data_IF_228799313107
#
_entry.id   IF_228799313107
#
_cell.length_a   1.000
_cell.length_b   1.000
_cell.length_c   1.000
_cell.angle_alpha   90.00
_cell.angle_beta   90.00
_cell.angle_gamma   90.00
#
_symmetry.space_group_name_H-M   'P 1'
#
loop_
_entity.id
_entity.type
_entity.pdbx_description
1 polymer ?
#
# COMPACT_ATOMS: atom_id res chain seq x y z
N UNK A 1 3.64 -13.10 -24.12
CA UNK A 1 3.85 -12.97 -25.51
C UNK A 1 3.10 -11.77 -26.12
N UNK A 2 2.74 -10.43 -25.51
CA UNK A 2 1.72 -9.47 -26.17
C UNK A 2 2.66 -8.89 -26.79
N UNK A 3 3.25 -9.64 -28.13
CA UNK A 3 4.49 -8.96 -28.78
C UNK A 3 3.80 -8.04 -29.89
N UNK A 4 3.04 -7.09 -29.28
CA UNK A 4 3.00 -6.08 -30.84
C UNK A 4 2.99 -4.65 -30.13
N UNK A 5 2.79 -4.74 -28.85
CA UNK A 5 3.27 -2.61 -28.69
C UNK A 5 4.42 -2.16 -27.83
N UNK A 6 3.97 -1.45 -28.33
CA UNK A 6 6.06 -0.23 -28.09
C UNK A 6 6.35 -0.32 -26.73
N UNK A 7 7.54 -0.61 -25.88
CA UNK A 7 7.26 -0.57 -24.41
C UNK A 7 7.19 0.25 -23.87
N UNK A 8 7.50 1.94 -24.54
CA UNK A 8 7.00 3.45 -23.70
C UNK A 8 5.94 2.82 -23.66
N UNK A 9 4.67 2.42 -24.22
CA UNK A 9 3.21 2.47 -24.75
C UNK A 9 2.91 1.81 -23.49
N UNK A 10 3.63 0.75 -23.18
CA UNK A 10 3.34 -0.23 -22.21
C UNK A 10 3.48 -0.07 -20.86
N UNK A 11 4.62 0.80 -20.81
CA UNK A 11 5.07 1.60 -19.83
C UNK A 11 3.14 2.67 -19.12
N UNK A 12 3.36 3.27 -20.18
CA UNK A 12 2.42 4.60 -20.14
C UNK A 12 0.47 4.20 -20.20
N UNK A 13 0.45 2.71 -20.24
CA UNK A 13 -0.71 1.81 -20.47
C UNK A 13 -0.83 1.25 -19.08
N UNK A 14 0.18 0.56 -18.71
CA UNK A 14 0.33 0.02 -17.41
C UNK A 14 0.33 0.97 -16.11
N UNK A 15 0.73 2.38 -16.45
CA UNK A 15 0.49 3.52 -15.52
C UNK A 15 -0.73 3.75 -15.19
N UNK A 16 -1.50 4.27 -16.56
CA UNK A 16 -2.80 4.09 -16.32
C UNK A 16 -4.02 3.37 -15.53
N UNK A 17 -4.02 1.97 -16.16
CA UNK A 17 -4.17 0.87 -15.24
C UNK A 17 -4.27 0.63 -13.60
N UNK A 18 -3.03 1.17 -13.14
CA UNK A 18 -2.79 1.04 -11.99
C UNK A 18 -3.80 2.23 -11.20
N UNK A 19 -3.09 3.17 -11.81
CA UNK A 19 -4.40 4.66 -11.52
C UNK A 19 -5.66 4.66 -11.14
N UNK A 20 -6.09 3.96 -12.52
CA UNK A 20 -7.55 3.62 -11.91
C UNK A 20 -8.24 2.61 -11.43
N UNK A 21 -7.35 1.44 -11.24
CA UNK A 21 -7.06 0.21 -10.74
C UNK A 21 -7.03 0.62 -8.90
N UNK A 22 -6.46 1.28 -8.68
CA UNK A 22 -6.13 1.78 -7.47
C UNK A 22 -7.18 2.43 -6.82
N UNK A 23 -7.86 3.33 -7.48
CA UNK A 23 -8.84 4.35 -7.07
C UNK A 23 -9.82 3.39 -6.79
N UNK A 24 -10.58 2.65 -7.77
CA UNK A 24 -11.57 1.33 -7.76
C UNK A 24 -11.63 0.61 -6.40
N UNK A 25 -10.19 -0.27 -6.52
CA UNK A 25 -10.33 -0.76 -4.91
C UNK A 25 -10.24 0.22 -4.04
N UNK A 26 -9.67 1.22 -3.88
CA UNK A 26 -9.98 2.23 -2.32
C UNK A 26 -11.67 2.42 -2.34
N UNK A 27 -12.21 3.24 -3.23
CA UNK A 27 -13.35 3.41 -3.59
C UNK A 27 -14.79 2.26 -3.50
N UNK A 28 -14.03 1.24 -4.22
CA UNK A 28 -14.86 0.06 -3.54
C UNK A 28 -14.85 -0.95 -2.42
N UNK A 29 -13.38 -0.62 -1.48
CA UNK A 29 -13.72 -0.89 -0.12
C UNK A 29 -14.33 0.37 0.71
N UNK A 30 -13.80 1.34 0.77
CA UNK A 30 -14.61 2.62 1.43
C UNK A 30 -15.87 2.02 1.29
N UNK A 31 -16.67 1.72 0.30
CA UNK A 31 -18.49 1.73 0.08
C UNK A 31 -18.77 0.01 0.99
N UNK A 32 -17.86 -1.05 0.54
CA UNK A 32 -17.91 -1.73 1.15
C UNK A 32 -17.63 -2.29 2.46
N UNK A 33 -16.54 -1.49 3.21
CA UNK A 33 -16.55 -1.18 5.07
C UNK A 33 -17.92 -0.24 5.43
N UNK A 34 -18.00 0.74 4.29
CA UNK A 34 -19.72 1.48 5.12
C UNK A 34 -20.61 0.72 5.40
N UNK A 35 -20.71 -0.32 4.44
CA UNK A 35 -21.92 -1.45 4.59
C UNK A 35 -21.67 -1.87 6.04
N UNK A 36 -20.70 -2.56 6.39
CA UNK A 36 -19.87 -2.93 7.91
C UNK A 36 -20.13 -2.11 8.93
N UNK A 37 -20.00 -0.64 8.58
CA UNK A 37 -20.54 -0.02 9.92
C UNK A 37 -18.83 0.22 10.38
N UNK A 38 -18.33 0.17 9.40
CA UNK A 38 -16.27 0.53 9.50
C UNK A 38 -16.47 1.74 9.01
N UNK A 39 -15.55 2.68 9.70
CA UNK A 39 -14.83 3.69 9.11
C UNK A 39 -13.69 4.00 8.11
N UNK A 40 -13.87 4.99 7.11
CA UNK A 40 -12.99 5.47 6.30
C UNK A 40 -11.87 4.99 6.33
N UNK A 41 -11.44 5.53 7.15
CA UNK A 41 -9.86 5.95 7.81
C UNK A 41 -9.74 4.34 7.86
N UNK A 42 -10.32 3.86 8.40
CA UNK A 42 -9.65 2.06 8.85
C UNK A 42 -9.49 1.43 7.21
N UNK A 43 -10.31 1.83 6.75
CA UNK A 43 -9.82 1.37 5.18
C UNK A 43 -8.72 1.59 4.74
N UNK A 44 -8.34 3.12 4.59
CA UNK A 44 -7.13 3.46 4.40
C UNK A 44 -6.14 3.03 5.22
N UNK A 45 -6.27 2.56 6.46
CA UNK A 45 -4.90 2.06 7.26
C UNK A 45 -4.67 0.67 7.17
N UNK A 46 -5.99 0.00 6.68
CA UNK A 46 -5.50 -1.44 6.62
C UNK A 46 -5.27 -1.60 5.47
N UNK A 47 -6.90 -1.94 4.48
CA UNK A 47 -7.16 -2.47 3.00
C UNK A 47 -6.02 -1.94 2.10
N UNK A 48 -5.66 -0.96 2.39
CA UNK A 48 -5.16 -0.08 1.20
C UNK A 48 -3.46 -0.30 1.57
N UNK A 49 -3.42 0.35 2.86
CA UNK A 49 -1.84 0.02 3.50
C UNK A 49 -1.77 -1.50 3.29
N UNK A 50 -2.44 -2.51 3.29
CA UNK A 50 -1.87 -3.86 3.25
C UNK A 50 -1.87 -4.50 2.15
N UNK A 51 -2.47 -3.84 0.87
CA UNK A 51 -3.10 -4.41 -0.55
C UNK A 51 -1.83 -3.52 -1.04
N UNK A 52 -1.36 -2.65 -0.67
CA UNK A 52 -0.19 -1.85 -1.41
C UNK A 52 0.99 -2.34 -1.14
N UNK A 53 0.90 -3.03 0.40
CA UNK A 53 2.64 -3.83 0.23
C UNK A 53 2.59 -5.12 -0.15
N UNK A 54 1.22 -5.88 -0.30
CA UNK A 54 1.55 -7.48 -1.06
C UNK A 54 2.47 -7.61 -2.09
N UNK A 55 2.64 -6.76 -2.85
CA UNK A 55 3.53 -6.85 -4.14
C UNK A 55 4.81 -7.37 -3.75
N UNK A 56 5.49 -6.03 -2.61
CA UNK A 56 6.60 -6.02 -1.99
C UNK A 56 7.03 -7.12 -1.10
N UNK A 57 6.09 -7.87 -0.57
CA UNK A 57 6.23 -9.04 0.20
C UNK A 57 6.14 -10.18 -0.85
N UNK A 58 5.44 -10.27 -1.78
CA UNK A 58 6.09 -11.11 -3.20
C UNK A 58 7.40 -11.26 -3.85
N UNK A 59 7.62 -9.93 -4.11
CA UNK A 59 9.15 -9.89 -4.20
C UNK A 59 10.14 -10.68 -3.19
N UNK A 60 9.57 -10.07 -2.13
CA UNK A 60 10.89 -10.70 -1.11
C UNK A 60 11.10 -12.48 -0.87
N UNK A 61 9.36 -13.05 -0.64
CA UNK A 61 8.86 -14.16 -0.86
C UNK A 61 9.76 -15.26 -1.84
N UNK A 62 9.87 -14.29 -3.34
CA UNK A 62 10.35 -14.52 -4.48
C UNK A 62 11.88 -14.64 -4.09
N UNK A 63 12.39 -13.73 -3.71
CA UNK A 63 13.88 -13.73 -3.54
C UNK A 63 14.76 -14.57 -2.14
N UNK A 64 13.67 -15.05 -1.69
CA UNK A 64 14.17 -16.35 -0.30
C UNK A 64 13.56 -17.49 -1.44
N UNK A 65 12.78 -17.92 -1.95
CA UNK A 65 12.74 -18.55 -2.60
C UNK A 65 14.11 -19.06 -3.62
N UNK A 66 14.50 -18.16 -4.87
CA UNK A 66 15.53 -18.22 -5.21
C UNK A 66 17.38 -18.59 -4.81
N UNK A 67 17.10 -17.65 -2.73
CA UNK A 67 17.89 -18.85 -2.28
C UNK A 67 19.43 -17.96 -2.38
N UNK A 68 19.98 -16.63 -3.27
CA UNK A 68 20.55 -16.26 -3.86
C UNK A 68 21.07 -14.54 -2.89
N UNK A 69 22.01 -14.56 -1.72
CA UNK A 69 21.83 -13.29 -1.42
C UNK A 69 21.91 -11.96 -2.25
N UNK A 70 22.06 -12.43 -3.47
CA UNK A 70 21.70 -10.82 -4.66
C UNK A 70 20.54 -10.42 -4.62
N UNK A 71 19.62 -11.79 -4.74
CA UNK A 71 18.21 -11.80 -5.10
C UNK A 71 17.78 -11.02 -3.69
N UNK A 72 17.93 -11.07 -2.65
CA UNK A 72 17.54 -11.09 -1.20
C UNK A 72 17.68 -9.73 -1.04
N UNK A 73 19.61 -9.41 -1.20
CA UNK A 73 20.16 -7.64 -1.45
C UNK A 73 19.07 -6.79 -2.03
N UNK A 74 18.39 -7.38 -2.95
CA UNK A 74 18.00 -6.49 -4.16
C UNK A 74 16.31 -6.11 -3.63
N UNK A 75 15.93 -7.27 -2.81
CA UNK A 75 14.56 -7.33 -2.57
C UNK A 75 14.51 -6.53 -1.21
N UNK A 76 15.16 -6.49 -0.16
CA UNK A 76 15.52 -5.95 0.76
C UNK A 76 16.08 -4.25 0.74
N UNK A 77 16.65 -3.77 -0.38
CA UNK A 77 16.82 -3.01 -0.77
C UNK A 77 15.70 -2.26 -1.97
N UNK A 78 14.47 -2.68 -2.44
CA UNK A 78 13.52 -2.46 -3.08
C UNK A 78 12.61 -2.02 -1.31
N UNK A 79 12.36 -2.55 -0.43
CA UNK A 79 11.22 -2.96 0.28
C UNK A 79 11.83 -1.56 1.48
N UNK A 80 13.21 -1.15 1.03
CA UNK A 80 13.96 0.41 1.87
C UNK A 80 13.53 1.12 1.28
N UNK A 81 13.71 1.12 0.11
CA UNK A 81 13.59 1.93 -1.30
C UNK A 81 12.21 2.84 -1.51
N UNK A 82 10.90 1.67 -1.33
CA UNK A 82 9.55 1.86 -1.44
C UNK A 82 8.99 2.62 -0.14
N UNK A 83 9.47 2.43 1.42
CA UNK A 83 9.04 3.17 2.39
C UNK A 83 10.08 4.72 2.09
N UNK A 84 11.25 4.99 2.19
CA UNK A 84 11.67 6.30 1.44
C UNK A 84 10.66 6.93 0.63
N UNK A 85 10.14 6.51 -0.74
CA UNK A 85 9.78 6.53 -1.73
C UNK A 85 8.37 7.43 -1.19
N UNK A 86 7.77 6.71 -0.51
CA UNK A 86 6.34 6.77 0.30
C UNK A 86 6.07 8.07 0.85
N UNK A 87 7.38 8.04 1.97
CA UNK A 87 7.18 9.46 2.92
C UNK A 87 7.50 10.72 2.35
N UNK A 88 8.78 10.32 1.57
CA UNK A 88 9.73 11.54 1.14
C UNK A 88 9.05 12.08 -0.52
N UNK A 89 8.56 11.51 -1.37
CA UNK A 89 8.20 11.37 -2.60
C UNK A 89 6.54 11.34 -2.51
N UNK A 90 6.03 10.23 -2.58
CA UNK A 90 4.21 10.41 -2.58
C UNK A 90 3.53 11.29 -1.19
N UNK A 91 4.39 11.63 0.01
CA UNK A 91 3.45 12.25 0.92
C UNK A 91 3.98 13.86 0.95
N UNK A 92 4.85 14.14 0.21
CA UNK A 92 5.33 15.64 0.14
C UNK A 92 4.40 16.25 -0.97
N UNK A 93 3.87 15.44 -2.01
CA UNK A 93 3.56 15.56 -3.35
C UNK A 93 2.18 15.85 -2.87
N UNK A 94 1.87 14.76 -2.04
CA UNK A 94 0.17 15.21 -1.44
C UNK A 94 0.03 16.30 -0.50
N UNK A 95 1.29 16.61 0.29
CA UNK A 95 0.57 17.95 0.89
C UNK A 95 0.89 19.34 -0.18
N UNK A 96 2.12 19.39 -0.72
CA UNK A 96 1.86 20.25 -2.03
C UNK A 96 0.29 20.07 -2.60
N UNK A 97 -0.49 19.07 -3.21
CA UNK A 97 -1.60 19.93 -3.35
C UNK A 97 -2.27 19.44 -2.31
N UNK A 98 -2.23 19.57 -1.23
CA UNK A 98 -3.27 20.40 -0.10
C UNK A 98 -4.10 19.37 0.61
N UNK A 99 -3.32 18.00 0.92
CA UNK A 99 -3.98 16.93 1.22
C UNK A 99 -3.93 17.15 2.79
N UNK A 100 -3.04 17.56 3.41
CA UNK A 100 -3.39 18.53 4.64
C UNK A 100 -3.58 19.99 5.30
N UNK A 101 -4.69 20.18 4.33
CA UNK A 101 -5.08 21.62 5.09
C UNK A 101 -6.13 21.05 5.68
N UNK A 102 -6.14 20.32 6.32
CA UNK A 102 -6.92 19.78 7.40
C UNK A 102 -6.42 18.46 7.93
N UNK A 103 -5.45 18.67 9.05
CA UNK A 103 -4.68 17.30 9.34
C UNK A 103 -5.44 16.51 10.51
N UNK A 104 -5.86 15.22 10.38
CA UNK A 104 -6.58 14.26 11.30
C UNK A 104 -5.78 14.83 12.66
N UNK A 105 -6.94 15.01 13.81
CA UNK A 105 -6.52 15.16 15.33
C UNK A 105 -5.66 13.78 15.76
N UNK A 106 -5.75 12.57 15.25
CA UNK A 106 -4.35 11.66 15.49
C UNK A 106 -3.12 11.53 14.29
N UNK A 107 -3.11 12.43 13.91
CA UNK A 107 -2.07 12.01 12.40
C UNK A 107 -0.39 12.28 13.48
N UNK A 108 -0.39 13.40 14.74
CA UNK A 108 0.47 13.08 15.44
C UNK A 108 0.92 11.98 15.89
N UNK A 109 -0.11 11.19 16.34
CA UNK A 109 -0.02 9.43 16.76
C UNK A 109 0.37 8.88 16.11
N UNK A 110 -0.06 8.62 14.72
CA UNK A 110 0.25 7.90 13.70
C UNK A 110 1.95 8.80 13.32
N UNK A 111 2.09 9.49 13.05
CA UNK A 111 3.53 9.66 12.70
C UNK A 111 4.43 9.40 13.47
N UNK A 112 4.56 9.48 14.80
CA UNK A 112 5.22 9.06 16.06
C UNK A 112 5.38 7.76 15.59
N UNK A 113 4.08 6.17 15.84
CA UNK A 113 3.81 5.39 15.26
C UNK A 113 5.15 4.87 14.09
N UNK A 114 5.21 5.81 13.19
CA UNK A 114 6.06 5.49 11.89
C UNK A 114 7.53 5.58 12.51
N UNK A 115 7.42 6.63 13.06
CA UNK A 115 8.87 6.90 13.51
C UNK A 115 9.63 5.76 14.30
N UNK A 116 8.47 5.00 15.31
CA UNK A 116 9.24 4.66 16.06
C UNK A 116 9.27 3.15 15.09
N UNK A 117 8.62 2.51 14.56
CA UNK A 117 8.46 1.30 13.87
C UNK A 117 9.61 1.36 12.74
N UNK A 118 9.85 2.75 11.96
CA UNK A 118 11.06 2.77 11.16
C UNK A 118 12.37 3.07 11.77
N UNK A 119 12.00 3.45 12.73
CA UNK A 119 13.71 3.32 13.83
C UNK A 119 14.09 2.03 14.28
N UNK A 120 12.96 1.36 14.76
CA UNK A 120 13.27 0.21 15.09
C UNK A 120 13.88 -1.20 14.43
N UNK A 121 13.17 -0.82 12.78
CA UNK A 121 13.80 -1.89 11.34
C UNK A 121 15.01 -1.24 11.28
N UNK A 122 15.08 0.01 11.24
CA UNK A 122 16.28 1.10 10.67
C UNK A 122 17.32 0.55 11.84
N UNK A 123 17.62 0.40 13.03
CA UNK A 123 18.23 -0.05 13.94
C UNK A 123 18.92 -1.25 13.48
N UNK A 124 17.50 -2.33 13.10
CA UNK A 124 18.67 -3.46 13.12
C UNK A 124 19.07 -3.49 12.09
N UNK A 125 18.72 -3.01 10.68
CA UNK A 125 19.69 -3.42 9.15
C UNK A 125 21.05 -2.22 9.88
N UNK A 126 21.37 -1.73 10.46
CA UNK A 126 22.22 -0.86 10.71
C UNK A 126 23.58 -1.41 10.81
N UNK A 127 22.92 -2.22 12.30
CA UNK A 127 23.54 -3.23 13.17
C UNK A 127 23.95 -4.23 12.36
N UNK A 128 23.50 -4.69 10.95
CA UNK A 128 23.69 -5.68 10.13
C UNK A 128 22.76 -7.14 10.63
N UNK A 129 22.23 -6.62 11.62
CA UNK A 129 21.19 -8.06 12.15
C UNK A 129 19.43 -8.41 12.14
N UNK A 130 19.76 -9.35 11.25
CA UNK A 130 18.11 -9.33 11.27
C UNK A 130 17.69 -10.76 12.24
N UNK A 131 17.51 -10.46 13.13
CA UNK A 131 16.84 -11.91 14.29
C UNK A 131 15.65 -12.31 13.41
N UNK A 132 15.43 -13.26 13.65
CA UNK A 132 13.65 -13.58 13.52
C UNK A 132 12.55 -13.36 14.72
N UNK A 133 12.55 -13.16 16.08
CA UNK A 133 12.58 -12.46 17.12
C UNK A 133 11.49 -11.17 16.33
N UNK A 134 12.68 -10.28 16.03
CA UNK A 134 12.35 -8.25 15.87
C UNK A 134 11.61 -8.55 14.29
N UNK A 135 11.63 -9.78 13.36
CA UNK A 135 10.28 -10.05 12.41
C UNK A 135 8.81 -10.01 12.89
N UNK A 136 9.14 -11.55 14.22
CA UNK A 136 7.69 -11.44 14.95
C UNK A 136 7.52 -10.12 15.80
N UNK A 137 8.01 -9.67 16.24
CA UNK A 137 8.22 -8.70 16.93
C UNK A 137 7.41 -7.17 16.79
N UNK A 138 8.23 -6.61 15.22
CA UNK A 138 7.47 -6.15 14.20
C UNK A 138 5.74 -6.29 13.52
N UNK A 139 5.51 -8.17 13.41
CA UNK A 139 4.05 -8.00 13.02
C UNK A 139 3.25 -7.71 14.53
N UNK A 140 3.50 -8.85 15.53
CA UNK A 140 2.87 -8.48 16.85
C UNK A 140 2.41 -7.06 17.10
N UNK A 141 3.44 -5.96 16.88
CA UNK A 141 3.39 -4.57 17.09
C UNK A 141 2.29 -3.76 16.20
N UNK A 142 2.56 -4.39 14.91
CA UNK A 142 1.79 -4.36 13.98
C UNK A 142 0.32 -4.47 14.43
N UNK A 143 -0.36 -5.70 14.49
CA UNK A 143 -1.25 -6.11 15.23
C UNK A 143 -1.90 -5.30 15.94
N UNK A 144 -1.09 -5.09 17.05
CA UNK A 144 -1.18 -4.41 18.40
C UNK A 144 -1.82 -2.68 17.78
N UNK A 145 -1.05 -2.41 17.43
CA UNK A 145 -1.46 -0.50 16.92
C UNK A 145 -2.66 -0.89 15.79
N UNK A 146 -3.05 -1.78 15.18
CA UNK A 146 -4.49 -1.88 14.68
C UNK A 146 -5.75 -1.87 15.55
N UNK A 147 -4.97 -2.84 16.46
CA UNK A 147 -6.06 -3.10 17.31
C UNK A 147 -6.74 -2.08 18.45
N UNK A 148 -5.39 -1.15 18.67
CA UNK A 148 -5.79 0.02 19.39
C UNK A 148 -6.46 0.78 18.38
N UNK A 149 -6.09 1.02 17.20
CA UNK A 149 -6.28 2.33 16.45
C UNK A 149 -8.30 1.61 16.03
N UNK A 150 -8.59 0.44 16.11
CA UNK A 150 -10.09 0.03 15.88
C UNK A 150 -10.71 -0.06 17.07
N UNK A 151 -10.05 -0.04 18.36
CA UNK A 151 -10.97 0.42 19.64
C UNK A 151 -11.19 2.20 19.60
N UNK A 152 -9.72 2.73 19.24
CA UNK A 152 -10.12 4.05 19.52
C UNK A 152 -10.42 4.70 18.53
N UNK A 153 -10.42 4.61 17.87
CA UNK A 153 -11.93 5.44 16.35
C UNK A 153 -13.23 5.02 15.95
N UNK A 154 -13.16 4.10 16.88
CA UNK A 154 -14.57 3.52 16.49
C UNK A 154 -15.80 4.50 16.54
N UNK A 155 -15.49 5.54 17.49
CA UNK A 155 -16.27 6.60 18.77
C UNK A 155 -16.08 7.91 17.51
N UNK A 156 -15.21 8.38 16.29
CA UNK A 156 -15.24 9.39 15.66
C UNK A 156 -15.89 9.14 14.25
N UNK A 157 -16.85 8.40 14.15
CA UNK A 157 -17.62 7.45 12.53
C UNK A 157 -18.39 8.82 12.38
N UNK A 158 -18.41 10.18 11.92
CA UNK A 158 -19.36 11.16 11.54
C UNK A 158 -18.46 11.94 10.02
N UNK A 159 -17.08 11.09 10.12
CA UNK A 159 -16.85 11.53 8.39
C UNK A 159 -17.05 10.51 7.36
N UNK A 160 -18.25 9.94 7.02
CA UNK A 160 -18.68 9.10 5.30
C UNK A 160 -17.64 9.41 4.38
N UNK A 161 -16.70 9.18 4.48
CA UNK A 161 -15.66 9.35 3.20
C UNK A 161 -16.98 9.26 1.61
N UNK A 162 -17.10 10.45 1.33
CA UNK A 162 -18.42 10.34 -0.13
C UNK A 162 -17.62 9.71 -1.32
N UNK A 163 -17.86 8.15 -0.99
CA UNK A 163 -17.34 7.37 -2.14
C UNK A 163 -18.32 7.54 -3.30
N UNK A 164 -17.81 7.85 -4.33
CA UNK A 164 -18.86 8.07 -5.54
C UNK A 164 -19.52 6.76 -6.60
N UNK A 165 -19.28 6.17 -5.94
CA UNK A 165 -19.62 4.56 -6.50
C UNK A 165 -21.20 4.46 -6.18
N UNK A 166 -22.26 4.44 -6.77
CA UNK A 166 -23.55 4.27 -6.73
C UNK A 166 -23.82 3.06 -5.62
N UNK A 167 -25.33 3.84 -4.91
CA UNK A 167 -25.39 2.58 -3.61
C UNK A 167 -25.62 1.21 -4.44
N UNK A 168 -24.95 0.21 -3.77
CA UNK A 168 -24.81 -1.11 -3.71
C UNK A 168 -23.82 -1.78 -3.62
N UNK A 169 -24.52 -2.86 -2.64
CA UNK A 169 -23.16 -3.86 -2.24
C UNK A 169 -22.63 -4.61 -3.57
N UNK A 170 -23.05 -5.12 -4.21
CA UNK A 170 -22.72 -5.56 -5.33
C UNK A 170 -22.03 -4.65 -6.51
N UNK A 171 -22.36 -3.14 -6.46
CA UNK A 171 -21.67 -2.08 -7.63
C UNK A 171 -19.99 -2.00 -6.71
N UNK A 172 -20.37 -1.76 -5.57
CA UNK A 172 -18.76 -1.44 -4.83
C UNK A 172 -18.23 -3.10 -4.91
N UNK A 173 -18.82 -3.93 -5.01
CA UNK A 173 -17.90 -5.82 -5.24
C UNK A 173 -17.31 -5.94 -6.72
N UNK A 174 -18.45 -5.41 -7.36
CA UNK A 174 -17.52 -5.06 -9.18
C UNK A 174 -16.48 -4.02 -8.92
N UNK A 175 -16.56 -2.88 -8.86
CA UNK A 175 -15.40 -2.03 -8.57
C UNK A 175 -13.98 -2.18 -7.90
N UNK A 176 -14.39 -2.93 -6.78
CA UNK A 176 -12.93 -3.57 -6.21
C UNK A 176 -12.26 -4.78 -6.41
N UNK A 177 -13.15 -5.52 -7.32
CA UNK A 177 -12.77 -7.14 -8.17
C UNK A 177 -12.55 -6.26 -9.54
N UNK A 178 -13.14 -5.36 -10.28
CA UNK A 178 -12.55 -5.40 -11.52
C UNK A 178 -11.43 -3.70 -11.04
N UNK A 179 -11.23 -2.93 -10.11
CA UNK A 179 -9.75 -2.09 -9.44
C UNK A 179 -9.04 -3.51 -9.46
N UNK A 180 -9.33 -4.36 -8.49
CA UNK A 180 -7.91 -5.79 -8.46
C UNK A 180 -7.26 -6.12 -9.86
N UNK A 181 -8.07 -6.35 -10.90
CA UNK A 181 -7.61 -6.83 -12.23
C UNK A 181 -6.97 -5.79 -13.01
N UNK A 182 -7.27 -4.64 -12.98
CA UNK A 182 -6.87 -3.57 -13.85
C UNK A 182 -5.28 -3.40 -13.07
N UNK A 183 -5.14 -3.00 -11.42
CA UNK A 183 -3.76 -3.34 -10.78
C UNK A 183 -3.38 -4.64 -11.30
N UNK A 184 -3.62 -5.82 -11.31
CA UNK A 184 -2.55 -6.78 -11.52
C UNK A 184 -2.20 -6.89 -13.50
N UNK A 185 -3.10 -6.09 -14.26
CA UNK A 185 -2.59 -6.01 -15.57
C UNK A 185 -1.88 -4.86 -15.55
N UNK A 186 -2.11 -3.51 -15.19
CA UNK A 186 -1.12 -2.62 -15.29
C UNK A 186 0.08 -2.69 -14.85
N UNK A 187 -0.09 -3.77 -13.46
CA UNK A 187 1.59 -4.15 -13.13
C UNK A 187 2.31 -5.30 -14.47
N UNK A 188 1.57 -5.53 -14.37
CA UNK A 188 2.12 -6.95 -15.59
C UNK A 188 2.86 -5.97 -16.94
N UNK A 189 1.83 -4.94 -17.29
CA UNK A 189 2.48 -4.02 -18.56
C UNK A 189 3.89 -3.13 -17.81
N UNK A 190 3.81 -3.02 -16.98
CA UNK A 190 4.78 -1.81 -16.01
C UNK A 190 6.32 -2.78 -16.60
N UNK A 191 5.94 -3.97 -15.77
CA UNK A 191 7.02 -4.96 -16.05
C UNK A 191 7.78 -5.55 -17.25
N UNK A 192 6.38 -5.61 -18.31
CA UNK A 192 7.25 -6.04 -19.28
C UNK A 192 7.63 -5.00 -20.39
N UNK A 193 7.45 -3.64 -19.65
CA UNK A 193 7.77 -2.61 -20.56
C UNK A 193 8.95 -2.50 -19.89
N UNK A 194 8.77 -2.19 -18.80
CA UNK A 194 10.18 -2.28 -18.04
C UNK A 194 11.53 -2.48 -18.24
N UNK A 195 11.28 -4.04 -18.28
CA UNK A 195 12.14 -5.13 -19.31
C UNK A 195 12.68 -4.69 -20.63
N UNK A 196 11.85 -4.63 -21.67
CA UNK A 196 12.07 -3.94 -22.99
C UNK A 196 13.11 -2.55 -22.96
N UNK A 197 13.24 -1.68 -21.97
CA UNK A 197 13.62 -0.33 -21.76
C UNK A 197 14.95 -0.60 -20.95
N UNK A 198 15.06 -1.61 -20.47
CA UNK A 198 16.58 -1.51 -19.60
C UNK A 198 17.11 -2.66 -20.40
#
# INVERSE_FOLDING_TARGET
>A
MMGGLPDGVLLCVGLILLVFGGEAVVQGSMKIAGHFGMPSFLVGFTLVAIGTSLPELGVVLNALNRGTQESIDLAVGGVVGSNIANVMLVLSIAMILGATSRPDKNLREDSLMLLVATGVILGATLLGEFPVWMGALSIVSMGAYFGYILKTREEDSSDEGESWIPGGMGIASIAFIGGLILVKYGSDFLIEGGEGVA
#
